data_IF_933624127852
#
_entry.id   IF_933624127852
#
_cell.length_a   1.000
_cell.length_b   1.000
_cell.length_c   1.000
_cell.angle_alpha   90.00
_cell.angle_beta   90.00
_cell.angle_gamma   90.00
#
_symmetry.space_group_name_H-M   'P 1'
#
loop_
_entity.id
_entity.type
_entity.pdbx_description
1 polymer ?
#
# COMPACT_ATOMS: atom_id res chain seq x y z
N UNK A 1 -0.27 -19.58 -12.97
CA UNK A 1 -0.23 -18.28 -12.07
C UNK A 1 1.32 -17.78 -11.75
N UNK A 2 1.81 -16.50 -12.60
CA UNK A 2 2.99 -16.45 -12.77
C UNK A 2 3.58 -15.54 -11.50
N UNK A 3 4.08 -16.03 -10.44
CA UNK A 3 4.86 -15.46 -9.39
C UNK A 3 5.45 -14.03 -9.72
N UNK A 4 4.76 -12.67 -9.13
CA UNK A 4 5.70 -11.96 -9.22
C UNK A 4 7.02 -11.68 -8.43
N UNK A 5 7.81 -12.02 -9.24
CA UNK A 5 9.17 -11.76 -8.45
C UNK A 5 9.37 -11.06 -7.03
N UNK A 6 8.72 -9.33 -7.15
CA UNK A 6 8.55 -8.50 -5.87
C UNK A 6 8.22 -8.91 -5.02
N UNK A 7 7.26 -9.88 -4.94
CA UNK A 7 6.58 -10.50 -3.64
C UNK A 7 7.28 -11.71 -3.07
N UNK A 8 8.33 -12.48 -3.86
CA UNK A 8 9.43 -13.70 -3.30
C UNK A 8 10.36 -12.69 -2.48
N UNK A 9 10.54 -11.43 -2.46
CA UNK A 9 11.67 -11.06 -2.01
C UNK A 9 11.27 -10.44 -0.52
N UNK A 10 10.03 -9.89 -0.86
CA UNK A 10 8.95 -9.23 0.40
C UNK A 10 8.76 -10.01 1.84
N UNK A 11 9.83 -11.40 2.28
CA UNK A 11 9.81 -12.30 3.30
C UNK A 11 9.85 -11.86 4.64
N UNK A 12 9.71 -11.63 5.42
CA UNK A 12 9.85 -10.91 6.54
C UNK A 12 11.05 -11.59 7.92
N UNK A 13 10.64 -12.89 7.18
CA UNK A 13 11.55 -14.15 7.85
C UNK A 13 11.57 -15.29 7.68
N UNK A 14 12.23 -16.56 7.27
CA UNK A 14 12.55 -17.80 6.88
C UNK A 14 11.93 -18.60 7.81
N UNK A 15 10.89 -19.46 7.85
CA UNK A 15 10.77 -20.31 8.53
C UNK A 15 11.12 -22.19 8.45
N UNK A 16 11.96 -22.26 9.39
CA UNK A 16 12.86 -23.65 8.64
C UNK A 16 11.94 -24.55 8.34
N UNK A 17 11.44 -24.70 9.74
CA UNK A 17 10.45 -26.10 9.49
C UNK A 17 9.33 -26.16 8.49
N UNK A 18 8.42 -25.07 8.34
CA UNK A 18 8.08 -24.87 7.03
C UNK A 18 8.44 -24.72 5.61
N UNK A 19 9.55 -24.25 6.13
CA UNK A 19 10.66 -24.52 3.95
C UNK A 19 10.57 -25.99 3.83
N UNK A 20 10.99 -26.77 5.10
CA UNK A 20 11.25 -27.85 5.21
C UNK A 20 10.09 -29.11 4.82
N UNK A 21 9.02 -28.77 5.09
CA UNK A 21 7.66 -29.43 4.96
C UNK A 21 7.51 -29.13 3.49
N UNK A 22 7.62 -27.59 3.24
CA UNK A 22 6.97 -26.91 1.85
C UNK A 22 7.96 -28.00 0.29
N UNK A 23 9.24 -28.24 0.53
CA UNK A 23 10.04 -28.81 -0.30
C UNK A 23 9.87 -30.09 0.15
N UNK A 24 9.80 -30.61 1.26
CA UNK A 24 9.84 -31.79 0.98
C UNK A 24 8.25 -32.83 0.75
N UNK A 25 7.11 -32.23 1.15
CA UNK A 25 6.16 -32.56 1.05
C UNK A 25 5.07 -32.06 -0.06
N UNK A 26 5.22 -30.92 -0.09
CA UNK A 26 4.42 -30.04 -0.93
C UNK A 26 4.67 -29.89 -2.04
N UNK A 27 5.91 -30.02 -2.78
CA UNK A 27 6.21 -30.42 -4.23
C UNK A 27 6.25 -31.39 -4.67
N UNK A 28 6.38 -32.81 -3.76
CA UNK A 28 6.47 -34.38 -4.27
C UNK A 28 5.03 -34.69 -4.13
N UNK A 29 4.00 -33.76 -3.60
CA UNK A 29 2.50 -34.22 -3.53
C UNK A 29 1.85 -33.60 -4.62
N UNK A 30 2.56 -32.40 -5.26
CA UNK A 30 2.29 -31.58 -6.35
C UNK A 30 2.27 -32.77 -7.45
N UNK A 31 3.62 -33.31 -7.44
CA UNK A 31 3.94 -34.26 -8.72
C UNK A 31 3.21 -35.49 -8.86
N UNK A 32 2.97 -36.08 -7.42
CA UNK A 32 1.82 -37.30 -7.40
C UNK A 32 0.93 -37.09 -7.99
N UNK A 33 0.29 -35.69 -7.52
CA UNK A 33 -1.22 -35.72 -8.17
C UNK A 33 -1.62 -34.88 -9.51
N UNK A 34 -0.52 -34.64 -10.14
CA UNK A 34 -0.54 -34.02 -11.32
C UNK A 34 -1.01 -32.52 -11.31
N UNK A 35 -0.10 -31.78 -10.29
CA UNK A 35 -0.97 -30.25 -10.19
C UNK A 35 -2.95 -30.18 -9.53
N UNK A 36 -3.03 -31.43 -9.37
CA UNK A 36 -4.53 -30.98 -8.61
C UNK A 36 -4.87 -29.80 -7.88
N UNK A 37 -6.31 -29.51 -7.75
CA UNK A 37 -6.41 -28.33 -6.72
C UNK A 37 -5.76 -28.29 -5.66
N UNK A 38 -6.16 -29.61 -4.91
CA UNK A 38 -6.09 -29.74 -3.62
C UNK A 38 -4.42 -29.60 -2.93
N UNK A 39 -3.10 -30.00 -4.10
CA UNK A 39 -2.08 -29.84 -4.19
C UNK A 39 -1.84 -29.04 -4.24
N UNK A 40 -1.78 -27.77 -4.92
CA UNK A 40 -1.81 -26.70 -5.53
C UNK A 40 -2.20 -25.36 -4.36
N UNK A 41 -3.41 -26.00 -3.68
CA UNK A 41 -3.52 -25.48 -2.60
C UNK A 41 -2.89 -25.76 -1.10
N UNK A 42 -2.51 -26.93 -0.89
CA UNK A 42 -1.63 -27.28 0.10
C UNK A 42 -0.11 -26.43 -0.11
N UNK A 43 0.51 -26.77 -1.14
CA UNK A 43 1.37 -25.81 -1.72
C UNK A 43 1.71 -24.41 -1.31
N UNK A 44 0.86 -23.51 -2.11
CA UNK A 44 0.45 -22.20 -1.27
C UNK A 44 0.39 -22.27 -0.07
N UNK A 45 -0.33 -23.07 1.03
CA UNK A 45 -0.37 -22.83 2.38
C UNK A 45 0.61 -22.70 2.81
N UNK A 46 1.61 -24.14 2.64
CA UNK A 46 3.01 -24.15 3.18
C UNK A 46 3.73 -22.95 2.43
N UNK A 47 4.15 -22.67 1.75
CA UNK A 47 4.64 -21.24 0.91
C UNK A 47 4.67 -20.50 2.28
N UNK A 48 2.90 -19.68 1.92
CA UNK A 48 2.55 -18.99 3.08
C UNK A 48 3.61 -18.84 4.59
N UNK A 49 3.58 -20.05 5.07
CA UNK A 49 3.92 -20.49 6.35
C UNK A 49 5.37 -20.45 6.64
N UNK A 50 5.98 -20.96 5.24
CA UNK A 50 7.47 -20.96 4.80
C UNK A 50 8.12 -19.26 5.11
N UNK A 51 7.52 -18.65 4.44
CA UNK A 51 7.80 -17.38 4.07
C UNK A 51 6.29 -16.26 4.65
N UNK A 52 6.77 -15.92 5.62
CA UNK A 52 5.83 -14.98 5.96
C UNK A 52 5.87 -13.74 5.28
N UNK A 53 5.09 -13.01 4.54
CA UNK A 53 5.23 -11.92 3.58
C UNK A 53 5.33 -10.70 4.76
N UNK A 54 6.18 -9.72 4.65
CA UNK A 54 6.02 -8.64 5.88
C UNK A 54 4.53 -7.61 5.10
N UNK A 55 3.65 -8.04 6.41
CA UNK A 55 2.52 -7.07 5.92
C UNK A 55 3.02 -5.49 6.28
N UNK A 56 2.97 -5.08 4.82
CA UNK A 56 3.07 -3.65 4.95
C UNK A 56 1.99 -3.09 6.38
N UNK A 57 1.90 -2.27 7.11
CA UNK A 57 1.03 -2.06 7.76
C UNK A 57 0.06 -0.97 7.25
N UNK A 58 -0.71 -0.92 7.41
CA UNK A 58 -1.85 -0.29 6.38
C UNK A 58 -1.45 1.00 6.37
N UNK A 59 -1.47 2.03 5.74
CA UNK A 59 -0.36 3.28 5.79
C UNK A 59 -1.74 4.33 6.83
N UNK A 60 -1.08 4.52 7.93
CA UNK A 60 -1.75 5.59 8.58
C UNK A 60 -2.68 6.71 7.68
N UNK A 61 -4.10 6.36 8.01
CA UNK A 61 -4.71 7.65 7.02
C UNK A 61 -5.34 8.48 8.39
N UNK A 62 -4.91 10.27 8.20
CA UNK A 62 -5.94 10.76 9.02
C UNK A 62 -7.10 11.79 7.96
N UNK A 63 -7.89 11.87 8.54
CA UNK A 63 -8.83 12.72 8.35
C UNK A 63 -9.06 13.91 9.12
N UNK A 64 -8.33 15.47 8.25
CA UNK A 64 -8.38 16.18 9.22
C UNK A 64 -9.17 17.29 8.00
N UNK A 65 -10.49 17.94 8.90
CA UNK A 65 -10.76 19.14 8.13
C UNK A 65 -10.60 20.25 8.26
N UNK A 66 -10.74 21.03 7.04
CA UNK A 66 -10.14 22.02 6.83
C UNK A 66 -11.33 23.12 6.39
N UNK A 67 -11.49 24.10 6.93
CA UNK A 67 -12.35 25.30 6.73
C UNK A 67 -12.87 25.68 5.02
N UNK A 68 -11.57 25.84 4.01
CA UNK A 68 -11.63 26.33 2.60
C UNK A 68 -11.94 25.20 1.89
N UNK A 69 -11.47 24.04 2.23
CA UNK A 69 -11.37 22.45 1.30
C UNK A 69 -12.02 21.37 2.19
N UNK A 70 -12.45 21.57 3.15
CA UNK A 70 -13.40 20.33 3.53
C UNK A 70 -12.79 19.12 4.47
N UNK A 71 -12.61 18.18 3.82
CA UNK A 71 -12.13 17.19 4.68
C UNK A 71 -11.44 16.74 3.95
N UNK A 72 -10.00 16.71 4.07
CA UNK A 72 -8.85 16.25 3.81
C UNK A 72 -8.74 14.44 4.07
N UNK A 73 -7.76 13.92 3.50
CA UNK A 73 -7.12 13.17 3.79
C UNK A 73 -5.47 12.53 3.50
N UNK A 74 -4.77 12.48 4.68
CA UNK A 74 -3.37 12.63 4.81
C UNK A 74 -2.89 11.18 5.02
N UNK A 75 -1.96 10.95 4.27
CA UNK A 75 -1.38 9.35 4.54
C UNK A 75 0.20 9.28 4.77
N UNK A 76 0.47 8.85 5.45
CA UNK A 76 1.85 9.32 5.90
C UNK A 76 2.88 7.72 4.89
N UNK A 77 3.64 8.28 3.86
CA UNK A 77 3.67 7.00 2.36
C UNK A 77 4.99 6.46 2.67
N UNK A 78 6.07 7.35 3.56
CA UNK A 78 7.25 7.00 3.29
C UNK A 78 7.88 8.12 5.28
N UNK A 79 7.74 7.12 6.44
CA UNK A 79 8.11 7.46 7.47
C UNK A 79 9.93 7.53 7.34
N UNK A 80 10.15 8.64 7.96
CA UNK A 80 9.67 9.72 8.39
C UNK A 80 9.31 11.06 7.57
N UNK A 81 8.28 11.35 7.51
CA UNK A 81 7.72 12.98 7.28
C UNK A 81 7.61 13.31 5.52
N UNK A 82 7.30 12.05 5.04
CA UNK A 82 6.78 11.58 3.50
C UNK A 82 5.02 11.85 3.47
N UNK A 83 4.48 13.01 3.22
CA UNK A 83 2.75 13.00 3.15
C UNK A 83 2.35 13.05 1.86
N UNK A 84 0.93 12.01 1.71
CA UNK A 84 0.32 12.56 0.45
C UNK A 84 -0.95 12.73 1.16
N UNK A 85 -1.14 14.15 0.64
CA UNK A 85 -2.30 14.91 0.75
C UNK A 85 -3.49 14.81 -0.26
N UNK A 86 -5.12 14.18 0.00
CA UNK A 86 -5.84 13.86 -0.97
C UNK A 86 -7.18 14.78 -1.07
N UNK A 87 -7.66 15.69 -1.55
CA UNK A 87 -8.64 16.14 -1.45
C UNK A 87 -10.05 15.51 -1.64
N UNK A 88 -11.10 15.14 -0.63
CA UNK A 88 -12.34 14.69 -1.16
C UNK A 88 -13.12 14.71 -2.51
N UNK A 89 -12.77 15.53 -2.95
CA UNK A 89 -13.70 16.08 -3.92
C UNK A 89 -12.93 16.38 -5.35
N UNK A 90 -12.01 17.00 -5.50
CA UNK A 90 -10.98 17.33 -6.07
C UNK A 90 -9.69 15.68 -6.14
N UNK A 91 -9.87 15.56 -7.60
CA UNK A 91 -9.06 14.37 -8.04
C UNK A 91 -7.69 14.43 -7.94
N UNK A 92 -6.96 15.33 -7.48
CA UNK A 92 -6.00 15.73 -7.04
C UNK A 92 -5.18 15.07 -5.20
N UNK A 93 -4.14 14.28 -5.82
CA UNK A 93 -2.93 14.20 -4.73
C UNK A 93 -1.74 15.30 -4.38
N UNK A 94 -1.38 15.98 -3.35
CA UNK A 94 -0.30 16.82 -2.81
C UNK A 94 0.95 15.47 -2.85
N UNK A 95 2.14 15.30 -2.84
CA UNK A 95 2.97 14.45 -1.47
C UNK A 95 4.19 15.93 -1.62
N UNK A 96 4.32 16.06 -0.53
CA UNK A 96 4.94 16.78 0.72
C UNK A 96 6.09 16.15 1.65
N UNK A 97 7.37 16.62 1.53
CA UNK A 97 8.13 16.68 2.79
C UNK A 97 7.18 17.39 4.06
N UNK A 98 6.96 17.24 5.13
CA UNK A 98 6.39 18.42 6.48
C UNK A 98 6.91 17.44 7.69
N UNK A 99 6.99 17.90 8.30
CA UNK A 99 7.50 17.64 10.25
C UNK A 99 6.06 16.48 10.75
N UNK A 100 4.66 16.60 10.37
CA UNK A 100 3.86 16.06 10.86
C UNK A 100 2.79 16.43 9.52
N UNK A 101 1.62 15.72 10.08
CA UNK A 101 0.17 15.83 9.16
C UNK A 101 -0.35 17.25 9.15
N UNK A 102 -0.40 17.96 10.00
CA UNK A 102 -1.29 19.31 10.35
C UNK A 102 0.12 20.45 9.09
N UNK A 103 1.13 19.82 9.26
CA UNK A 103 2.01 20.98 8.41
C UNK A 103 2.12 20.61 6.80
N UNK A 104 1.91 19.21 6.65
CA UNK A 104 1.60 18.51 5.31
C UNK A 104 0.46 19.08 5.00
N UNK A 105 -0.67 19.01 5.93
CA UNK A 105 -2.63 19.88 5.04
C UNK A 105 -2.23 21.19 4.96
N UNK A 106 -1.15 21.90 5.91
CA UNK A 106 -1.30 23.81 5.77
C UNK A 106 -0.15 23.96 3.92
N UNK A 107 0.96 23.09 3.96
CA UNK A 107 1.57 22.95 2.60
C UNK A 107 0.22 22.53 1.62
N UNK A 108 -0.66 21.72 1.45
CA UNK A 108 -1.60 21.25 0.78
C UNK A 108 -2.44 22.25 0.59
N UNK A 109 -3.63 23.19 1.56
CA UNK A 109 -4.03 24.04 1.64
C UNK A 109 -3.50 25.20 0.60
N UNK A 110 -2.05 25.98 1.24
CA UNK A 110 -1.58 26.34 0.20
C UNK A 110 -1.44 26.62 -1.21
N UNK A 111 -1.12 25.24 -1.46
CA UNK A 111 -0.85 24.69 -3.29
C UNK A 111 -2.31 24.83 -3.34
N UNK A 112 -3.38 23.97 -2.83
CA UNK A 112 -4.53 24.03 -3.73
C UNK A 112 -5.19 25.44 -4.16
N UNK A 113 -5.20 26.49 -3.02
CA UNK A 113 -5.59 27.43 -3.09
C UNK A 113 -4.87 28.38 -4.02
N UNK A 114 -3.42 28.11 -4.52
CA UNK A 114 -2.63 28.12 -5.62
C UNK A 114 -3.54 27.70 -7.23
N UNK A 115 -3.79 26.05 -7.26
CA UNK A 115 -4.46 26.02 -8.12
C UNK A 115 -5.76 26.39 -8.23
N UNK A 116 -6.57 26.82 -7.39
CA UNK A 116 -7.79 27.10 -7.27
C UNK A 116 -8.13 29.40 -8.45
N UNK A 117 -6.54 29.74 -7.81
CA UNK A 117 -6.75 31.09 -8.28
C UNK A 117 -6.29 30.95 -9.70
N UNK A 118 -5.41 30.37 -10.22
CA UNK A 118 -5.01 29.52 -10.95
C UNK A 118 -5.96 29.75 -12.32
N UNK A 119 -7.48 29.06 -12.37
CA UNK A 119 -8.35 28.63 -12.66
C UNK A 119 -9.09 30.03 -13.00
N UNK A 120 -8.77 30.61 -14.34
CA UNK A 120 -10.13 31.80 -14.58
C UNK A 120 -11.05 31.83 -14.22
N UNK A 121 -11.98 32.80 -13.75
CA UNK A 121 -13.46 32.28 -13.45
C UNK A 121 -13.86 32.46 -14.92
N UNK A 122 -13.48 32.47 -15.99
CA UNK A 122 -14.26 32.17 -17.11
C UNK A 122 -14.94 30.85 -17.48
N UNK A 123 -14.41 30.08 -16.75
CA UNK A 123 -14.75 28.68 -17.04
C UNK A 123 -15.97 28.19 -16.08
N UNK A 124 -16.78 28.84 -15.99
CA UNK A 124 -18.32 29.04 -15.15
C UNK A 124 -19.45 30.02 -16.13
N UNK A 125 -19.63 29.18 -17.19
CA UNK A 125 -20.81 29.82 -17.68
C UNK A 125 -21.54 28.42 -18.33
#
# INVERSE_FOLDING_TARGET
MRTDPRKGCANEKELLGWAILHDLVAHPFMVLTGYSRLSLRLHDYTSHKAWPRASTPAPRVWRIPTVRFGLLAVTEIQPPGCYSVRHGLILHTLRVKAIDELDAVRQAEEWFATLVDLIPHSAAA
#
